data_IF_326377947960
#
_entry.id   IF_326377947960
#
_cell.length_a   1.000
_cell.length_b   1.000
_cell.length_c   1.000
_cell.angle_alpha   90.00
_cell.angle_beta   90.00
_cell.angle_gamma   90.00
#
_symmetry.space_group_name_H-M   'P 1'
#
loop_
_entity.id
_entity.type
_entity.pdbx_description
1 polymer ?
2 non-polymer ?
3 water ?
#
# COMPACT_ATOMS: atom_id res chain seq x y z
N UNK A 1 -10.33 -5.39 11.80
CA UNK A 1 -11.73 -5.77 12.14
C UNK A 1 -12.62 -5.64 10.90
N UNK A 2 -13.73 -6.37 10.88
CA UNK A 2 -14.65 -6.32 9.75
C UNK A 2 -13.85 -6.70 8.51
N UNK A 3 -14.03 -5.96 7.43
CA UNK A 3 -13.31 -6.21 6.20
C UNK A 3 -12.38 -5.03 5.94
N UNK A 4 -11.60 -4.70 6.95
CA UNK A 4 -10.70 -3.58 6.83
C UNK A 4 -9.55 -3.74 7.78
N UNK A 5 -8.46 -3.07 7.47
CA UNK A 5 -7.27 -3.12 8.30
C UNK A 5 -6.67 -1.73 8.29
N UNK A 6 -5.91 -1.43 9.33
CA UNK A 6 -5.25 -0.14 9.45
C UNK A 6 -3.75 -0.39 9.56
N UNK A 7 -2.97 0.38 8.81
CA UNK A 7 -1.53 0.26 8.83
C UNK A 7 -1.01 1.64 9.17
N UNK A 8 -0.12 1.71 10.15
CA UNK A 8 0.46 2.98 10.52
C UNK A 8 1.87 3.02 9.97
N UNK A 9 2.25 4.17 9.40
CA UNK A 9 3.58 4.37 8.83
C UNK A 9 4.23 5.48 9.64
N UNK A 10 5.53 5.40 9.86
CA UNK A 10 6.20 6.43 10.66
C UNK A 10 7.43 7.10 10.01
N UNK A 11 8.14 7.92 10.79
CA UNK A 11 9.32 8.63 10.31
C UNK A 11 10.60 7.81 10.23
N UNK A 12 10.49 6.51 10.54
CA UNK A 12 11.64 5.61 10.50
C UNK A 12 11.53 4.61 9.34
N UNK A 13 10.61 4.89 8.42
CA UNK A 13 10.37 4.10 7.23
C UNK A 13 9.90 2.68 7.53
N UNK A 14 8.85 2.58 8.32
CA UNK A 14 8.36 1.27 8.64
C UNK A 14 6.86 1.24 8.80
N UNK A 15 6.29 0.08 8.46
CA UNK A 15 4.86 -0.18 8.60
C UNK A 15 4.79 -0.86 9.94
N UNK A 16 3.68 -0.70 10.65
CA UNK A 16 3.54 -1.34 11.95
C UNK A 16 2.95 -2.74 11.81
N UNK A 17 2.42 -3.04 10.62
CA UNK A 17 1.82 -4.34 10.36
C UNK A 17 2.57 -4.98 9.19
N UNK A 18 2.95 -6.25 9.32
CA UNK A 18 3.67 -6.93 8.25
C UNK A 18 2.85 -7.94 7.45
N UNK A 19 1.69 -8.31 7.98
CA UNK A 19 0.80 -9.27 7.31
C UNK A 19 -0.65 -8.84 7.46
N UNK A 20 -1.40 -8.92 6.37
CA UNK A 20 -2.82 -8.57 6.34
C UNK A 20 -3.54 -9.77 5.75
N UNK A 21 -4.54 -10.27 6.47
CA UNK A 21 -5.31 -11.42 6.01
C UNK A 21 -6.73 -10.98 5.70
N UNK A 22 -7.15 -11.18 4.46
CA UNK A 22 -8.49 -10.82 4.00
C UNK A 22 -9.43 -12.01 4.19
N UNK A 23 -10.51 -11.79 4.93
CA UNK A 23 -11.47 -12.85 5.20
C UNK A 23 -12.28 -13.19 3.96
N UNK A 24 -12.45 -14.48 3.72
CA UNK A 24 -13.19 -14.96 2.58
C UNK A 24 -14.64 -14.49 2.56
N UNK A 25 -15.13 -13.98 3.69
CA UNK A 25 -16.52 -13.51 3.73
C UNK A 25 -16.70 -12.11 3.13
N UNK A 26 -15.57 -11.43 2.88
CA UNK A 26 -15.56 -10.09 2.34
C UNK A 26 -15.68 -10.04 0.83
N UNK A 27 -16.51 -9.14 0.32
CA UNK A 27 -16.63 -8.97 -1.12
C UNK A 27 -15.83 -7.72 -1.48
N UNK A 28 -15.66 -6.83 -0.49
CA UNK A 28 -14.92 -5.59 -0.66
C UNK A 28 -13.97 -5.50 0.54
N UNK A 29 -12.85 -4.81 0.42
CA UNK A 29 -11.93 -4.69 1.54
C UNK A 29 -11.35 -3.29 1.53
N UNK A 30 -11.13 -2.75 2.72
CA UNK A 30 -10.59 -1.39 2.85
C UNK A 30 -9.30 -1.34 3.65
N UNK A 31 -8.33 -0.63 3.10
CA UNK A 31 -7.05 -0.45 3.76
C UNK A 31 -6.94 1.00 4.20
N UNK A 32 -6.67 1.20 5.48
CA UNK A 32 -6.54 2.54 6.02
C UNK A 32 -5.08 2.77 6.34
N UNK A 33 -4.52 3.87 5.83
CA UNK A 33 -3.12 4.21 6.08
C UNK A 33 -3.04 5.49 6.93
N UNK A 34 -2.25 5.45 8.00
CA UNK A 34 -2.07 6.60 8.87
C UNK A 34 -0.60 6.92 8.92
N UNK A 35 -0.23 8.18 8.69
CA UNK A 35 1.18 8.55 8.80
C UNK A 35 1.24 9.15 10.22
N UNK A 36 1.81 8.41 11.17
CA UNK A 36 1.90 8.86 12.56
C UNK A 36 3.13 9.68 12.91
N UNK A 37 4.03 9.88 11.96
CA UNK A 37 5.21 10.67 12.23
C UNK A 37 4.92 12.16 12.13
N UNK A 38 5.99 12.95 12.04
CA UNK A 38 5.86 14.40 11.95
C UNK A 38 6.61 15.01 10.76
N UNK A 39 7.13 14.18 9.86
CA UNK A 39 7.84 14.68 8.69
C UNK A 39 6.90 14.98 7.52
N UNK A 40 7.30 15.95 6.70
CA UNK A 40 6.55 16.41 5.54
C UNK A 40 6.58 15.38 4.43
N UNK A 41 5.54 15.34 3.61
CA UNK A 41 5.48 14.37 2.54
C UNK A 41 6.60 14.49 1.49
N UNK A 42 7.23 15.66 1.37
CA UNK A 42 8.31 15.81 0.40
C UNK A 42 9.60 15.16 0.87
N UNK A 43 9.68 14.84 2.15
CA UNK A 43 10.88 14.21 2.70
C UNK A 43 10.62 12.79 3.22
N UNK A 44 9.41 12.55 3.72
CA UNK A 44 9.07 11.26 4.29
C UNK A 44 7.64 10.84 3.96
N UNK A 45 7.21 11.06 2.73
CA UNK A 45 5.86 10.69 2.34
C UNK A 45 5.66 9.18 2.27
N UNK A 46 4.44 8.72 2.51
CA UNK A 46 4.18 7.29 2.46
C UNK A 46 2.86 7.04 1.77
N UNK A 47 2.76 5.90 1.10
CA UNK A 47 1.50 5.48 0.51
C UNK A 47 1.41 3.99 0.73
N UNK A 48 0.40 3.37 0.16
CA UNK A 48 0.22 1.95 0.29
C UNK A 48 -0.22 1.55 -1.11
N UNK A 49 0.56 0.65 -1.73
CA UNK A 49 0.31 0.14 -3.08
C UNK A 49 0.23 -1.37 -2.96
N UNK A 50 -0.77 -1.98 -3.60
CA UNK A 50 -0.97 -3.42 -3.54
C UNK A 50 -0.86 -4.04 -4.92
N UNK A 51 0.04 -5.01 -5.06
CA UNK A 51 0.27 -5.70 -6.33
C UNK A 51 0.64 -7.15 -6.02
N UNK A 52 0.80 -7.97 -7.05
CA UNK A 52 1.25 -9.34 -6.81
C UNK A 52 2.69 -9.13 -6.36
N UNK A 53 3.21 -10.07 -5.58
CA UNK A 53 4.58 -9.97 -5.08
C UNK A 53 5.57 -9.82 -6.25
N UNK A 54 5.31 -10.53 -7.34
CA UNK A 54 6.17 -10.48 -8.51
C UNK A 54 6.29 -9.09 -9.14
N UNK A 55 5.23 -8.29 -9.03
CA UNK A 55 5.24 -6.96 -9.64
C UNK A 55 5.77 -5.80 -8.78
N UNK A 56 6.15 -6.10 -7.54
CA UNK A 56 6.66 -5.10 -6.61
C UNK A 56 7.65 -4.07 -7.14
N UNK A 57 8.87 -4.51 -7.45
CA UNK A 57 9.92 -3.63 -7.94
C UNK A 57 9.62 -2.89 -9.23
N UNK A 58 8.99 -3.59 -10.17
CA UNK A 58 8.63 -3.00 -11.45
C UNK A 58 7.67 -1.84 -11.22
N UNK A 59 6.67 -2.06 -10.36
CA UNK A 59 5.68 -1.03 -10.06
C UNK A 59 6.29 0.12 -9.28
N UNK A 60 7.16 -0.18 -8.33
CA UNK A 60 7.82 0.86 -7.54
C UNK A 60 8.74 1.72 -8.42
N UNK A 61 9.43 1.06 -9.34
CA UNK A 61 10.36 1.71 -10.26
C UNK A 61 9.67 2.68 -11.23
N UNK A 62 8.55 2.25 -11.81
CA UNK A 62 7.77 3.08 -12.72
C UNK A 62 7.07 4.16 -11.92
N UNK A 63 6.67 3.81 -10.69
CA UNK A 63 6.01 4.75 -9.81
C UNK A 63 6.92 5.92 -9.46
N UNK A 64 8.20 5.65 -9.22
CA UNK A 64 9.14 6.72 -8.90
C UNK A 64 9.13 7.77 -10.03
N UNK A 65 9.02 7.32 -11.27
CA UNK A 65 9.00 8.23 -12.41
C UNK A 65 7.69 8.96 -12.66
N UNK A 66 6.65 8.64 -11.90
CA UNK A 66 5.35 9.29 -12.05
C UNK A 66 5.35 10.66 -11.37
N UNK A 67 6.11 10.78 -10.28
CA UNK A 67 6.18 12.03 -9.55
C UNK A 67 5.27 12.05 -8.35
N UNK A 68 5.48 13.03 -7.47
CA UNK A 68 4.70 13.20 -6.25
C UNK A 68 3.23 13.51 -6.56
N UNK A 69 3.00 14.37 -7.55
CA UNK A 69 1.64 14.76 -7.92
C UNK A 69 0.81 13.56 -8.35
N UNK A 70 1.49 12.51 -8.81
CA UNK A 70 0.83 11.28 -9.23
C UNK A 70 0.87 10.23 -8.12
N UNK A 71 1.22 10.66 -6.91
CA UNK A 71 1.32 9.78 -5.75
C UNK A 71 2.31 8.63 -5.98
N UNK A 72 3.31 8.88 -6.83
CA UNK A 72 4.34 7.90 -7.17
C UNK A 72 3.83 6.54 -7.65
N UNK A 73 2.72 6.58 -8.39
CA UNK A 73 2.13 5.39 -8.99
C UNK A 73 1.83 5.81 -10.42
N UNK A 74 2.38 5.07 -11.38
CA UNK A 74 2.17 5.35 -12.78
C UNK A 74 0.66 5.32 -13.02
N UNK A 75 0.14 6.41 -13.57
CA UNK A 75 -1.28 6.54 -13.86
C UNK A 75 -1.78 5.36 -14.66
N UNK A 76 -2.85 4.75 -14.18
CA UNK A 76 -3.44 3.60 -14.86
C UNK A 76 -2.54 2.38 -14.96
N UNK A 77 -1.75 2.13 -13.93
CA UNK A 77 -0.88 0.97 -13.94
C UNK A 77 -1.79 -0.26 -13.74
N UNK A 78 -1.82 -1.17 -14.71
CA UNK A 78 -2.66 -2.38 -14.63
C UNK A 78 -2.17 -3.42 -13.62
N UNK A 79 -0.95 -3.24 -13.14
CA UNK A 79 -0.37 -4.14 -12.16
C UNK A 79 -0.71 -3.73 -10.71
N UNK A 80 -1.29 -2.55 -10.52
CA UNK A 80 -1.64 -2.10 -9.18
C UNK A 80 -3.12 -2.36 -8.91
N UNK A 81 -3.37 -3.18 -7.91
CA UNK A 81 -4.73 -3.56 -7.52
C UNK A 81 -5.42 -2.41 -6.80
N UNK A 82 -4.68 -1.73 -5.95
CA UNK A 82 -5.21 -0.61 -5.19
C UNK A 82 -4.06 0.18 -4.62
N UNK A 83 -4.28 1.47 -4.40
CA UNK A 83 -3.24 2.28 -3.80
C UNK A 83 -3.84 3.54 -3.22
N UNK A 84 -3.18 4.07 -2.19
CA UNK A 84 -3.63 5.30 -1.55
C UNK A 84 -2.83 6.44 -2.17
N UNK A 85 -3.08 7.65 -1.71
CA UNK A 85 -2.32 8.79 -2.19
C UNK A 85 -1.12 8.86 -1.24
N UNK A 86 -0.11 9.66 -1.58
CA UNK A 86 1.05 9.84 -0.71
C UNK A 86 0.65 10.86 0.39
N UNK A 87 0.83 10.48 1.65
CA UNK A 87 0.48 11.34 2.78
C UNK A 87 1.71 11.74 3.61
N UNK A 88 1.62 12.87 4.30
CA UNK A 88 2.71 13.32 5.13
C UNK A 88 2.27 13.10 6.56
N UNK A 89 3.09 13.51 7.52
CA UNK A 89 2.74 13.34 8.93
C UNK A 89 1.44 14.00 9.36
N UNK A 90 0.74 13.35 10.28
CA UNK A 90 -0.51 13.87 10.79
C UNK A 90 -1.71 13.63 9.89
N UNK A 91 -1.51 12.93 8.78
CA UNK A 91 -2.58 12.65 7.81
C UNK A 91 -2.91 11.17 7.68
N UNK A 92 -3.88 10.87 6.82
CA UNK A 92 -4.29 9.49 6.59
C UNK A 92 -5.08 9.37 5.31
N UNK A 93 -5.28 8.15 4.84
CA UNK A 93 -6.03 7.91 3.61
C UNK A 93 -6.54 6.48 3.62
N UNK A 94 -7.56 6.21 2.81
CA UNK A 94 -8.15 4.88 2.74
C UNK A 94 -8.34 4.46 1.29
N UNK A 95 -8.31 3.16 1.04
CA UNK A 95 -8.56 2.66 -0.30
C UNK A 95 -9.35 1.37 -0.16
N UNK A 96 -10.40 1.25 -0.95
CA UNK A 96 -11.27 0.09 -0.95
C UNK A 96 -11.12 -0.64 -2.28
N UNK A 97 -10.97 -1.96 -2.23
CA UNK A 97 -10.86 -2.73 -3.46
C UNK A 97 -11.76 -3.97 -3.49
N UNK A 98 -11.98 -4.49 -4.69
CA UNK A 98 -12.80 -5.67 -4.89
C UNK A 98 -12.00 -6.90 -4.55
N UNK A 99 -12.54 -7.72 -3.65
CA UNK A 99 -11.84 -8.92 -3.24
C UNK A 99 -11.72 -9.94 -4.39
N UNK A 100 -12.58 -9.86 -5.39
CA UNK A 100 -12.46 -10.79 -6.51
C UNK A 100 -11.15 -10.60 -7.28
N UNK A 101 -10.52 -9.45 -7.08
CA UNK A 101 -9.26 -9.14 -7.74
C UNK A 101 -8.11 -9.87 -7.03
N UNK A 102 -8.47 -10.62 -6.00
CA UNK A 102 -7.49 -11.34 -5.19
C UNK A 102 -7.78 -12.83 -5.36
N UNK A 103 -6.74 -13.64 -5.37
CA UNK A 103 -6.90 -15.08 -5.52
C UNK A 103 -6.28 -15.82 -4.35
N UNK A 104 -6.93 -16.90 -3.96
CA UNK A 104 -6.47 -17.73 -2.86
C UNK A 104 -5.15 -18.41 -3.25
N UNK A 105 -4.25 -18.53 -2.28
CA UNK A 105 -2.97 -19.16 -2.54
C UNK A 105 -1.95 -18.22 -3.16
N UNK A 106 -2.44 -17.16 -3.80
CA UNK A 106 -1.58 -16.17 -4.43
C UNK A 106 -0.92 -15.27 -3.41
N UNK A 107 0.25 -14.74 -3.77
CA UNK A 107 0.99 -13.85 -2.88
C UNK A 107 0.94 -12.43 -3.35
N UNK A 108 0.49 -11.56 -2.46
CA UNK A 108 0.38 -10.14 -2.75
C UNK A 108 1.24 -9.34 -1.78
N UNK A 109 1.81 -8.26 -2.28
CA UNK A 109 2.67 -7.41 -1.48
C UNK A 109 2.10 -6.00 -1.45
N UNK A 110 2.12 -5.40 -0.27
CA UNK A 110 1.71 -4.01 -0.12
C UNK A 110 3.01 -3.30 0.25
N UNK A 111 3.28 -2.16 -0.37
CA UNK A 111 4.53 -1.46 -0.13
C UNK A 111 4.35 0.00 -0.44
N UNK A 112 5.34 0.79 -0.04
CA UNK A 112 5.33 2.23 -0.26
C UNK A 112 6.18 2.53 -1.49
N UNK A 113 5.59 3.22 -2.47
CA UNK A 113 6.32 3.56 -3.69
C UNK A 113 7.03 4.93 -3.71
N UNK A 114 7.02 5.63 -2.58
CA UNK A 114 7.72 6.91 -2.48
C UNK A 114 9.19 6.50 -2.68
N UNK A 115 9.94 7.22 -3.54
CA UNK A 115 11.35 6.94 -3.82
C UNK A 115 12.21 6.33 -2.72
N UNK A 116 12.73 5.13 -3.00
CA UNK A 116 13.58 4.43 -2.06
C UNK A 116 12.91 3.72 -0.90
N UNK A 117 11.63 3.97 -0.65
CA UNK A 117 10.96 3.33 0.49
C UNK A 117 10.60 1.85 0.37
N UNK A 118 10.38 1.36 -0.84
CA UNK A 118 9.98 -0.03 -1.07
C UNK A 118 10.88 -1.10 -0.47
N UNK A 119 12.18 -0.85 -0.41
CA UNK A 119 13.12 -1.80 0.13
C UNK A 119 12.97 -2.02 1.62
N UNK A 120 12.29 -1.11 2.31
CA UNK A 120 12.10 -1.24 3.75
C UNK A 120 10.65 -1.28 4.20
N UNK A 121 9.76 -0.78 3.37
CA UNK A 121 8.35 -0.75 3.73
C UNK A 121 7.54 -1.68 2.88
N UNK A 122 7.30 -2.89 3.38
CA UNK A 122 6.53 -3.87 2.64
C UNK A 122 5.92 -4.90 3.56
N UNK A 123 4.79 -5.47 3.13
CA UNK A 123 4.10 -6.49 3.90
C UNK A 123 3.38 -7.45 2.96
N UNK A 124 2.80 -8.51 3.50
CA UNK A 124 2.11 -9.50 2.69
C UNK A 124 0.62 -9.47 2.95
N UNK A 125 -0.16 -9.54 1.88
CA UNK A 125 -1.60 -9.58 1.98
C UNK A 125 -2.05 -10.88 1.30
N UNK A 126 -3.04 -11.56 1.87
CA UNK A 126 -3.54 -12.78 1.28
C UNK A 126 -4.95 -13.08 1.74
N UNK A 127 -5.66 -13.87 0.94
CA UNK A 127 -7.03 -14.30 1.20
C UNK A 127 -6.90 -15.54 2.07
N UNK A 128 -7.64 -15.59 3.17
CA UNK A 128 -7.55 -16.75 4.04
C UNK A 128 -8.48 -16.62 5.23
N UNK A 129 -9.21 -17.69 5.53
CA UNK A 129 -10.17 -17.68 6.65
C UNK A 129 -10.33 -19.05 7.32
X LIG B 1 7.07 5.73 2.37
#
# INVERSE_FOLDING_TARGET
AQCEATVESNDAMQYNVKEIVVDKSCKQFTMHLKHVGKMAKVAMGHNLVLTKDADKQAVATDGMGAGLAQDYVKAGDTRVIAHTKVIGGGESDSVTFDVSKIAAGENYAYFCSFPGHWAMMKGTLKLGS
CU1 CU
#
